data_IF_699055308782
#
_entry.id   IF_699055308782
#
_cell.length_a   1.000
_cell.length_b   1.000
_cell.length_c   1.000
_cell.angle_alpha   90.00
_cell.angle_beta   90.00
_cell.angle_gamma   90.00
#
_symmetry.space_group_name_H-M   'P 1'
#
loop_
_entity.id
_entity.type
_entity.pdbx_description
1 polymer ?
#
# COMPACT_ATOMS: atom_id res chain seq x y z
N UNK A 1 2.55 -12.49 22.65
CA UNK A 1 3.14 -13.43 22.73
C UNK A 1 3.34 -13.41 21.06
N UNK A 2 4.73 -13.17 21.16
CA UNK A 2 5.46 -12.73 19.57
C UNK A 2 5.50 -13.85 18.66
N UNK A 3 4.98 -13.43 17.39
CA UNK A 3 4.99 -13.56 16.19
C UNK A 3 6.77 -14.38 15.88
N UNK A 4 7.08 -15.49 16.11
CA UNK A 4 8.39 -15.28 16.34
C UNK A 4 9.09 -15.82 14.76
N UNK A 5 8.96 -14.58 14.15
CA UNK A 5 9.53 -14.33 12.53
C UNK A 5 11.04 -14.57 13.76
N UNK A 6 11.64 -16.13 12.87
CA UNK A 6 13.36 -16.37 14.15
C UNK A 6 14.31 -15.77 13.15
N UNK A 7 14.02 -14.87 12.22
CA UNK A 7 15.02 -13.88 11.64
C UNK A 7 14.63 -12.72 12.05
N UNK A 8 15.23 -11.77 12.59
CA UNK A 8 14.89 -10.38 13.23
C UNK A 8 15.04 -9.48 11.97
N UNK A 9 16.11 -9.71 11.01
CA UNK A 9 16.51 -9.30 10.23
C UNK A 9 15.35 -9.46 8.60
N UNK A 10 14.49 -10.13 8.92
CA UNK A 10 13.59 -10.39 7.89
C UNK A 10 12.07 -9.53 8.15
N UNK A 11 11.61 -9.55 9.93
CA UNK A 11 10.79 -8.92 9.99
C UNK A 11 10.98 -7.17 10.19
N UNK A 12 12.31 -6.85 9.90
CA UNK A 12 12.78 -5.35 10.01
C UNK A 12 12.51 -5.19 8.98
N UNK A 13 13.09 -5.97 7.69
CA UNK A 13 12.90 -5.66 6.46
C UNK A 13 11.19 -5.77 6.25
N UNK A 14 10.43 -6.64 6.30
CA UNK A 14 9.13 -6.61 6.25
C UNK A 14 8.11 -5.13 6.79
N UNK A 15 8.68 -4.64 7.96
CA UNK A 15 7.90 -3.69 8.43
C UNK A 15 8.49 -2.86 7.39
N UNK A 16 9.29 -2.36 6.62
CA UNK A 16 9.23 -1.28 5.73
C UNK A 16 8.54 -1.66 4.31
N UNK A 17 9.16 -2.52 3.74
CA UNK A 17 9.45 -3.40 2.20
C UNK A 17 7.80 -3.06 2.11
N UNK A 18 7.16 -4.06 3.03
CA UNK A 18 5.66 -4.10 2.55
C UNK A 18 4.98 -2.67 2.51
N UNK A 19 4.56 -1.90 3.26
CA UNK A 19 3.99 -0.80 3.28
C UNK A 19 4.63 0.04 1.68
N UNK A 20 5.94 0.09 1.76
CA UNK A 20 6.81 0.54 0.28
C UNK A 20 6.52 0.04 -1.39
N UNK A 21 6.25 -0.58 -0.85
CA UNK A 21 5.91 -1.80 -1.88
C UNK A 21 4.85 -1.52 -1.94
N UNK A 22 3.17 -1.65 -1.46
CA UNK A 22 1.83 -0.83 -1.69
C UNK A 22 1.71 0.38 -2.19
N UNK A 23 2.68 1.38 -1.44
CA UNK A 23 2.56 2.65 -1.63
C UNK A 23 3.13 3.44 -3.12
N UNK A 24 4.26 2.46 -3.58
CA UNK A 24 5.10 2.50 -5.13
C UNK A 24 3.71 2.15 -5.69
N UNK A 25 3.16 0.84 -5.62
CA UNK A 25 2.26 0.41 -6.39
C UNK A 25 0.76 1.46 -6.64
N UNK A 26 0.48 2.00 -5.75
CA UNK A 26 -0.80 2.82 -5.72
C UNK A 26 -0.31 4.02 -5.96
N UNK A 27 0.42 4.48 -5.78
CA UNK A 27 1.28 5.99 -5.81
C UNK A 27 1.58 5.73 -8.08
N UNK A 28 1.87 4.94 -8.14
CA UNK A 28 2.44 4.76 -10.08
C UNK A 28 0.98 4.73 -10.73
N UNK A 29 -0.20 3.64 -10.18
CA UNK A 29 -1.64 3.56 -10.54
C UNK A 29 -2.48 5.31 -10.63
N UNK A 30 -2.25 5.78 -9.21
CA UNK A 30 -2.45 7.38 -9.11
C UNK A 30 -2.22 8.14 -10.14
N UNK A 31 -1.04 8.17 -10.50
CA UNK A 31 -0.65 8.82 -11.21
C UNK A 31 -1.01 8.75 -12.60
N UNK A 32 -0.94 7.70 -13.15
CA UNK A 32 -1.54 6.71 -14.08
C UNK A 32 -2.99 7.57 -14.66
N UNK A 33 -3.98 7.18 -13.29
CA UNK A 33 -5.28 7.43 -13.88
C UNK A 33 -5.38 9.06 -13.70
N UNK A 34 -4.65 9.92 -12.76
CA UNK A 34 -5.04 11.54 -12.57
C UNK A 34 -4.58 12.22 -13.09
N UNK A 35 -3.67 11.50 -13.95
CA UNK A 35 -2.37 12.16 -14.89
C UNK A 35 -1.69 13.39 -14.16
N UNK A 36 -1.31 13.11 -12.79
CA UNK A 36 -0.84 14.25 -12.28
C UNK A 36 -0.29 13.33 -10.64
N UNK A 37 0.82 13.92 -11.12
CA UNK A 37 2.24 13.10 -9.88
C UNK A 37 1.76 14.63 -8.58
N UNK A 38 1.60 15.29 -8.58
CA UNK A 38 1.12 15.83 -7.68
C UNK A 38 0.15 15.34 -6.61
N UNK A 39 -1.10 15.15 -7.81
CA UNK A 39 -2.59 14.83 -6.88
C UNK A 39 -2.17 13.26 -6.78
N UNK A 40 -1.30 12.68 -7.12
CA UNK A 40 -1.24 11.33 -6.22
C UNK A 40 -0.71 11.27 -4.94
N UNK A 41 0.74 12.14 -4.93
CA UNK A 41 0.71 12.03 -3.50
C UNK A 41 -0.31 12.61 -2.07
N UNK A 42 -0.48 13.92 -2.66
CA UNK A 42 -2.09 14.48 -1.99
C UNK A 42 -2.84 13.22 -1.72
N UNK A 43 -3.37 12.10 -2.55
CA UNK A 43 -4.58 11.14 -2.31
C UNK A 43 -3.41 10.18 -1.32
N UNK A 44 -2.23 9.79 -1.75
CA UNK A 44 -1.86 8.65 -0.73
C UNK A 44 -1.08 9.46 0.64
N UNK A 45 -0.65 10.89 0.76
CA UNK A 45 -0.87 11.45 2.14
C UNK A 45 -2.00 11.60 2.98
N UNK A 46 -2.84 11.89 2.19
CA UNK A 46 -4.25 11.48 2.92
C UNK A 46 -4.92 10.35 3.17
N UNK A 47 -4.85 9.21 2.38
CA UNK A 47 -4.54 7.85 3.11
C UNK A 47 -3.64 7.45 4.38
N UNK A 48 -2.98 8.42 4.26
CA UNK A 48 -1.78 8.18 5.44
C UNK A 48 -2.45 8.85 6.59
N UNK A 49 -2.39 10.34 6.35
CA UNK A 49 -3.38 10.86 7.44
C UNK A 49 -4.62 10.44 8.37
N UNK A 50 -5.04 9.63 7.23
CA UNK A 50 -6.45 8.95 7.90
C UNK A 50 -6.49 7.77 8.87
N UNK A 51 -5.33 6.69 8.04
CA UNK A 51 -4.71 5.46 8.77
C UNK A 51 -4.13 5.65 10.38
N UNK A 52 -3.55 6.82 10.32
CA UNK A 52 -2.57 7.62 11.37
C UNK A 52 -3.82 8.07 12.50
N UNK A 53 -5.34 8.95 11.82
CA UNK A 53 -6.25 9.38 13.15
C UNK A 53 -7.05 8.20 13.39
N UNK A 54 -7.29 7.00 12.11
CA UNK A 54 -8.48 6.13 13.28
C UNK A 54 -7.17 4.76 13.54
N UNK A 55 -6.24 4.56 13.61
CA UNK A 55 -5.33 3.73 13.95
C UNK A 55 -5.77 2.74 14.94
N UNK A 56 -6.91 3.29 15.93
CA UNK A 56 -7.34 2.25 16.76
C UNK A 56 -8.52 1.90 16.34
N UNK A 57 -9.34 2.13 15.05
CA UNK A 57 -10.22 1.25 14.22
C UNK A 57 -10.02 0.41 13.67
N UNK A 58 -8.31 0.55 13.04
CA UNK A 58 -7.69 -0.57 11.81
C UNK A 58 -7.13 -1.79 13.10
N UNK A 59 -6.76 -1.27 14.08
CA UNK A 59 -6.05 -2.38 15.00
C UNK A 59 -7.29 -3.40 16.06
N UNK A 60 -8.41 -2.59 16.08
CA UNK A 60 -9.78 -3.20 16.40
C UNK A 60 -10.67 -4.14 15.77
N UNK A 61 -10.51 -3.78 14.33
CA UNK A 61 -11.64 -4.67 13.69
C UNK A 61 -10.88 -5.58 12.73
N UNK A 62 -10.87 -6.65 12.74
CA UNK A 62 -10.76 -7.71 12.22
C UNK A 62 -10.77 -7.68 10.32
N UNK A 63 -11.17 -6.74 9.64
CA UNK A 63 -11.25 -6.97 8.24
C UNK A 63 -10.28 -5.47 7.56
N UNK A 64 -10.02 -4.24 8.67
CA UNK A 64 -9.16 -3.25 8.30
C UNK A 64 -7.79 -3.74 8.90
N UNK A 65 -7.64 -4.76 9.25
CA UNK A 65 -6.36 -4.86 9.93
C UNK A 65 -5.03 -5.21 8.64
N UNK A 66 -5.95 -6.07 8.12
CA UNK A 66 -4.89 -6.20 6.28
C UNK A 66 -4.72 -4.81 6.26
N UNK A 67 -5.21 -3.91 6.12
CA UNK A 67 -4.96 -2.56 4.99
C UNK A 67 -4.05 -1.78 5.90
N UNK A 68 -3.76 -2.45 7.58
CA UNK A 68 -3.28 -1.31 8.13
C UNK A 68 -1.86 -1.01 7.44
N UNK A 69 -1.38 0.28 7.18
CA UNK A 69 -0.06 0.30 6.12
C UNK A 69 1.35 0.23 7.57
N UNK A 70 0.96 1.16 8.72
CA UNK A 70 1.96 1.20 9.46
C UNK A 70 1.60 0.28 11.09
N UNK A 71 0.88 -0.36 10.81
CA UNK A 71 1.05 -1.62 12.41
C UNK A 71 2.19 -1.41 13.28
N UNK A 72 3.22 -1.95 12.65
CA UNK A 72 4.08 -1.71 13.77
C UNK A 72 4.11 -0.68 14.55
N UNK A 73 4.11 0.75 13.75
CA UNK A 73 4.41 2.18 14.80
C UNK A 73 3.14 2.13 15.95
N UNK A 74 2.01 1.56 15.50
CA UNK A 74 1.04 1.87 16.23
C UNK A 74 0.72 0.52 17.05
N UNK A 75 0.63 -0.67 16.51
CA UNK A 75 0.35 -1.73 17.39
C UNK A 75 1.15 -2.97 17.46
N UNK A 76 2.65 -2.61 18.15
CA UNK A 76 3.80 -3.61 18.02
C UNK A 76 3.23 -5.06 18.45
N UNK A 77 3.87 -5.69 18.08
CA UNK A 77 3.41 -7.38 18.46
C UNK A 77 2.14 -7.36 18.83
N UNK A 78 1.15 -7.20 17.68
CA UNK A 78 0.01 -7.48 17.35
C UNK A 78 -0.59 -8.86 16.87
N UNK A 79 -1.03 -9.52 17.09
CA UNK A 79 -1.31 -11.00 16.29
C UNK A 79 -1.63 -11.09 15.02
N UNK A 80 -1.75 -9.91 14.52
CA UNK A 80 -2.32 -10.17 12.72
C UNK A 80 -1.14 -9.33 11.64
N UNK A 81 -0.02 -8.99 12.86
CA UNK A 81 1.22 -8.47 11.78
C UNK A 81 1.49 -9.14 10.73
N UNK A 82 1.47 -10.71 10.88
CA UNK A 82 2.29 -10.94 9.85
C UNK A 82 1.44 -10.87 8.40
N UNK A 83 -0.25 -11.41 8.79
CA UNK A 83 -1.23 -11.26 7.94
C UNK A 83 -1.35 -10.21 7.53
N UNK A 84 -1.07 -8.80 7.76
CA UNK A 84 -1.11 -7.62 7.39
C UNK A 84 -0.11 -7.42 6.60
N UNK A 85 1.55 -7.72 6.64
CA UNK A 85 2.51 -7.74 6.06
C UNK A 85 1.89 -8.94 4.70
N UNK A 86 1.77 -9.47 4.57
CA UNK A 86 1.18 -10.52 2.97
C UNK A 86 0.27 -9.68 2.11
N UNK A 87 -0.96 -9.51 3.01
CA UNK A 87 -2.10 -8.94 2.51
C UNK A 87 -1.35 -7.54 1.76
N UNK A 88 -0.58 -6.59 2.23
CA UNK A 88 0.14 -5.36 1.75
C UNK A 88 0.78 -5.18 0.52
N UNK A 89 1.60 -6.64 0.91
CA UNK A 89 2.64 -7.50 -0.66
C UNK A 89 1.59 -7.79 -1.68
N UNK A 90 1.00 -8.56 -1.01
CA UNK A 90 -0.16 -9.20 -1.96
C UNK A 90 -1.15 -8.04 -3.14
N UNK A 91 -1.75 -6.96 -2.80
CA UNK A 91 -2.40 -6.21 -2.72
C UNK A 91 -1.13 -4.81 -3.74
N UNK A 92 -0.11 -5.15 -3.59
CA UNK A 92 1.04 -4.76 -4.24
C UNK A 92 1.21 -4.87 -5.16
N UNK A 93 1.51 -6.24 -5.36
CA UNK A 93 1.53 -7.01 -6.90
C UNK A 93 0.63 -6.78 -7.13
N UNK A 94 -0.96 -6.53 -7.52
CA UNK A 94 -2.16 -6.44 -7.76
C UNK A 94 -1.86 -5.00 -8.46
N UNK A 95 -1.30 -3.85 -7.81
CA UNK A 95 -1.80 -2.58 -8.06
C UNK A 95 -0.44 -2.44 -9.29
N UNK A 96 1.18 -2.92 -8.77
CA UNK A 96 1.89 -3.14 -9.86
C UNK A 96 1.64 -3.43 -11.42
N UNK A 97 0.71 -4.87 -11.19
CA UNK A 97 0.53 -5.72 -12.50
C UNK A 97 -1.08 -4.73 -13.07
N UNK A 98 -1.70 -3.95 -12.25
CA UNK A 98 -2.51 -3.07 -13.03
C UNK A 98 -1.92 -1.76 -13.24
N UNK A 99 -0.83 -1.00 -12.71
CA UNK A 99 -0.06 -0.56 -13.30
C UNK A 99 0.33 -0.92 -15.00
N UNK A 100 1.19 -1.55 -14.70
CA UNK A 100 1.80 -2.61 -15.96
C UNK A 100 0.92 -2.70 -17.34
N UNK A 101 -0.14 -2.94 -16.81
CA UNK A 101 -0.83 -2.86 -17.76
C UNK A 101 -1.76 -1.78 -18.32
N UNK A 102 -2.01 -0.84 -17.27
CA UNK A 102 -1.96 0.45 -17.96
C UNK A 102 -0.78 1.05 -19.03
N UNK A 103 0.32 0.92 -18.55
CA UNK A 103 1.17 0.90 -19.35
C UNK A 103 1.69 0.58 -20.41
N UNK A 104 1.00 -0.46 -21.10
CA UNK A 104 1.43 -1.15 -22.01
C UNK A 104 0.27 -0.88 -23.40
N UNK A 105 -0.41 0.03 -22.80
CA UNK A 105 -1.73 1.05 -23.76
C UNK A 105 -1.09 2.13 -23.91
N UNK A 106 -0.43 2.80 -24.42
CA UNK A 106 -0.01 4.42 -24.58
C UNK A 106 -0.49 4.59 -25.77
N UNK A 107 -0.98 4.48 -26.74
CA UNK A 107 -1.11 4.59 -27.87
C UNK A 107 -3.00 5.25 -27.58
N UNK A 108 -3.23 4.45 -27.34
CA UNK A 108 -5.18 4.64 -26.96
C UNK A 108 -5.11 5.74 -26.06
N UNK A 109 -3.92 6.24 -25.29
CA UNK A 109 -4.43 7.93 -24.57
C UNK A 109 -3.83 9.22 -25.19
N UNK A 110 -3.06 8.85 -25.89
CA UNK A 110 -2.41 10.62 -26.76
C UNK A 110 -3.07 10.51 -27.91
N UNK A 111 -3.53 9.93 -28.77
CA UNK A 111 -4.81 10.09 -29.95
C UNK A 111 -6.09 10.35 -29.75
N UNK A 112 -6.63 10.83 -28.22
CA UNK A 112 -7.83 11.01 -28.06
C UNK A 112 -8.37 12.30 -28.33
N UNK A 113 -7.40 13.56 -28.75
CA UNK A 113 -7.54 14.95 -29.22
C UNK A 113 -7.84 15.66 -30.42
N UNK A 114 -8.19 14.45 -31.34
CA UNK A 114 -8.04 14.88 -32.78
C UNK A 114 -9.29 14.66 -33.62
N UNK A 115 -9.92 14.21 -32.58
CA UNK A 115 -11.79 14.34 -33.58
C UNK A 115 -12.68 15.49 -33.13
#
# INVERSE_FOLDING_TARGET
>A
MFFQIKNPLLAGQLTWLAPTFWLTGAGILLALVLRSRASSGAVLGCVWIFQLVFHGYFAGNGWTQPWFLFATLYTPGAPFWLANRLELIITALVLLAAAWWFLRNPERRFFGEDV
#
